data_IF_742042264491
#
_entry.id   IF_742042264491
#
_cell.length_a   1.000
_cell.length_b   1.000
_cell.length_c   1.000
_cell.angle_alpha   90.00
_cell.angle_beta   90.00
_cell.angle_gamma   90.00
#
_symmetry.space_group_name_H-M   'P 1'
#
loop_
_entity.id
_entity.type
_entity.pdbx_description
1 polymer ?
#
# COMPACT_ATOMS: atom_id res chain seq x y z
N UNK A 1 -23.26 0.96 -2.04
CA UNK A 1 -22.96 -0.47 -1.67
C UNK A 1 -21.52 -1.50 -2.37
N UNK A 2 -21.11 -1.66 -1.72
CA UNK A 2 -19.58 -1.93 -2.75
C UNK A 2 -19.51 -3.30 -3.17
N UNK A 3 -19.17 -3.85 -4.44
CA UNK A 3 -19.77 -4.75 -5.07
C UNK A 3 -19.74 -6.18 -4.79
N UNK A 4 -19.96 -6.93 -4.97
CA UNK A 4 -19.85 -8.31 -4.24
C UNK A 4 -17.98 -8.96 -4.12
N UNK A 5 -17.58 -8.71 -5.11
CA UNK A 5 -16.18 -9.21 -5.37
C UNK A 5 -15.55 -7.53 -4.55
N UNK A 6 -15.74 -6.39 -3.76
CA UNK A 6 -15.29 -5.78 -2.85
C UNK A 6 -14.66 -4.75 -4.19
N UNK A 7 -13.54 -4.09 -4.01
CA UNK A 7 -12.90 -2.97 -4.27
C UNK A 7 -12.28 -3.47 -5.51
N UNK A 8 -12.10 -2.93 -6.18
CA UNK A 8 -11.04 -3.38 -7.47
C UNK A 8 -9.82 -2.76 -7.42
N UNK A 9 -8.40 -4.07 -7.04
CA UNK A 9 -7.16 -3.05 -6.49
C UNK A 9 -6.54 -2.85 -7.99
N UNK A 10 -6.35 -1.79 -8.01
CA UNK A 10 -5.18 -1.31 -8.90
C UNK A 10 -3.83 -1.11 -9.05
N UNK A 11 -2.73 -1.30 -9.43
CA UNK A 11 -1.79 -1.33 -9.04
C UNK A 11 -1.30 0.02 -9.98
N UNK A 12 -0.68 1.08 -9.32
CA UNK A 12 -0.14 1.98 -10.11
C UNK A 12 1.40 1.67 -11.14
N UNK A 13 1.64 1.59 -12.11
CA UNK A 13 2.82 1.28 -12.57
C UNK A 13 4.18 2.08 -12.14
N UNK A 14 4.26 2.76 -11.21
CA UNK A 14 5.32 2.86 -10.25
C UNK A 14 5.44 1.61 -9.31
N UNK A 15 4.21 1.53 -8.79
CA UNK A 15 4.05 0.75 -7.62
C UNK A 15 4.89 -0.36 -8.14
N UNK A 16 4.36 -1.33 -9.26
CA UNK A 16 5.23 -2.46 -9.99
C UNK A 16 6.63 -2.15 -10.42
N UNK A 17 6.97 -0.95 -10.27
CA UNK A 17 8.71 -0.95 -10.21
C UNK A 17 9.06 -1.06 -9.20
N UNK A 18 8.16 -0.29 -7.85
CA UNK A 18 9.09 -0.68 -6.69
C UNK A 18 8.87 -2.15 -6.05
N UNK A 19 7.77 -2.85 -6.38
CA UNK A 19 7.66 -3.81 -6.19
C UNK A 19 9.03 -5.18 -6.74
N UNK A 20 9.47 -4.55 -7.76
CA UNK A 20 10.59 -4.85 -8.38
C UNK A 20 12.25 -5.05 -7.85
N UNK A 21 11.95 -3.62 -6.69
CA UNK A 21 13.10 -3.29 -5.99
C UNK A 21 13.30 -4.59 -4.71
N UNK A 22 12.17 -4.97 -5.08
CA UNK A 22 11.75 -6.29 -3.05
C UNK A 22 12.64 -7.45 -3.39
N UNK A 23 12.56 -7.91 -2.60
CA UNK A 23 13.16 -9.37 -3.17
C UNK A 23 11.92 -10.43 -3.25
N UNK A 24 12.25 -10.94 -4.61
CA UNK A 24 11.22 -11.92 -4.73
C UNK A 24 10.52 -12.67 -3.98
N UNK A 25 10.98 -13.37 -2.82
CA UNK A 25 10.95 -13.68 -1.94
C UNK A 25 9.56 -13.18 -1.35
N UNK A 26 9.01 -12.17 -0.69
CA UNK A 26 8.66 -11.52 -0.31
C UNK A 26 7.18 -10.94 -1.51
N UNK A 27 7.26 -11.14 -2.84
CA UNK A 27 6.12 -10.49 -3.27
C UNK A 27 4.59 -11.72 -3.14
N UNK A 28 4.89 -12.67 -3.10
CA UNK A 28 3.54 -13.39 -2.59
C UNK A 28 2.96 -12.58 -1.06
N UNK A 29 3.48 -12.37 -0.32
CA UNK A 29 3.31 -12.16 0.92
C UNK A 29 2.71 -10.88 0.91
N UNK A 30 3.20 -9.51 0.26
CA UNK A 30 2.58 -7.94 -0.10
C UNK A 30 2.07 -8.16 -1.15
N UNK A 31 1.42 -9.01 -2.28
CA UNK A 31 0.50 -9.12 -2.46
C UNK A 31 -0.70 -9.33 -2.09
N UNK A 32 -0.96 -10.95 -1.67
CA UNK A 32 -2.03 -11.17 -0.56
C UNK A 32 -2.45 -10.24 0.54
N UNK A 33 -1.22 -9.77 1.34
CA UNK A 33 -1.29 -8.77 2.41
C UNK A 33 -2.14 -7.61 1.81
N UNK A 34 -2.02 -7.22 0.82
CA UNK A 34 -2.88 -5.88 -0.18
C UNK A 34 -4.34 -6.78 -0.43
N UNK A 35 -4.22 -7.51 -1.00
CA UNK A 35 -5.46 -8.41 -1.50
C UNK A 35 -6.76 -8.69 -0.19
N UNK A 36 -5.75 -8.94 1.19
CA UNK A 36 -6.59 -9.07 1.90
C UNK A 36 -7.11 -8.10 2.55
N UNK A 37 -6.32 -7.12 2.93
CA UNK A 37 -6.41 -5.82 3.88
C UNK A 37 -6.76 -4.63 2.99
N UNK A 38 -7.03 -4.97 1.65
CA UNK A 38 -7.96 -3.48 1.05
C UNK A 38 -9.01 -3.87 0.08
N UNK A 39 -9.21 -5.44 -0.05
CA UNK A 39 -10.14 -5.64 -1.25
C UNK A 39 -12.01 -5.19 -0.58
N UNK A 40 -11.91 -5.06 0.95
CA UNK A 40 -13.78 -5.11 1.64
C UNK A 40 -13.73 -4.24 2.25
N UNK A 41 -12.92 -3.30 2.83
CA UNK A 41 -13.08 -2.26 3.95
C UNK A 41 -12.00 -1.49 3.81
N UNK A 42 -10.65 -1.23 2.54
CA UNK A 42 -9.80 -0.16 2.66
C UNK A 42 -9.94 1.32 3.23
N UNK A 43 -11.30 1.66 3.45
CA UNK A 43 -11.48 3.08 4.21
C UNK A 43 -11.66 3.16 5.46
N UNK A 44 -11.86 2.08 6.28
CA UNK A 44 -11.63 1.43 7.68
C UNK A 44 -10.61 1.79 8.46
N UNK A 45 -10.32 2.32 9.22
CA UNK A 45 -8.92 2.83 9.86
C UNK A 45 -8.50 1.88 10.81
N UNK A 46 -7.86 0.78 11.12
CA UNK A 46 -7.17 -0.14 11.66
C UNK A 46 -5.79 -0.36 12.39
N UNK A 47 -5.44 -0.93 13.41
CA UNK A 47 -3.88 -0.91 13.56
C UNK A 47 -2.57 -0.89 12.35
N UNK A 48 -2.96 -1.49 11.12
CA UNK A 48 -2.27 -1.45 10.00
C UNK A 48 -2.10 -0.53 8.89
N UNK A 49 -3.71 0.33 9.09
CA UNK A 49 -4.43 1.22 8.31
C UNK A 49 -4.50 2.31 8.35
N UNK A 50 -4.42 3.47 8.01
CA UNK A 50 -4.78 4.35 8.81
C UNK A 50 -4.62 5.93 7.54
N UNK A 51 -5.66 6.64 7.56
CA UNK A 51 -5.59 7.47 6.97
C UNK A 51 -4.17 8.83 7.16
N UNK A 52 -3.52 9.46 6.30
CA UNK A 52 -2.44 9.85 6.24
C UNK A 52 -2.80 11.66 6.40
N UNK A 53 -2.19 12.27 7.14
CA UNK A 53 -2.11 13.41 7.51
C UNK A 53 -2.10 14.29 6.70
N UNK A 54 -1.37 14.03 5.71
CA UNK A 54 -0.81 14.74 5.10
C UNK A 54 -0.31 13.96 3.82
N UNK A 55 -0.08 13.99 2.28
CA UNK A 55 -0.23 13.20 1.11
C UNK A 55 1.27 12.19 1.78
N UNK A 56 1.31 11.30 1.50
CA UNK A 56 2.48 10.92 1.34
C UNK A 56 2.86 10.46 0.37
N UNK A 57 3.74 9.78 -0.53
CA UNK A 57 4.48 9.10 -1.60
C UNK A 57 3.69 9.12 -2.98
N UNK A 58 3.65 9.86 -4.00
CA UNK A 58 2.79 10.05 -4.75
C UNK A 58 1.51 10.22 -4.62
N UNK A 59 1.30 11.03 -3.74
CA UNK A 59 0.22 12.03 -3.48
C UNK A 59 -1.16 10.73 -2.40
N UNK A 60 -0.27 9.42 -2.19
CA UNK A 60 -1.11 8.85 -1.41
C UNK A 60 -1.92 9.34 -0.41
N UNK A 61 -3.21 8.65 0.48
CA UNK A 61 -3.73 9.53 0.92
C UNK A 61 -4.23 8.32 2.16
N UNK A 62 -3.73 7.09 2.34
CA UNK A 62 -3.42 5.80 2.81
C UNK A 62 -2.07 5.27 3.21
N UNK A 63 -2.08 4.42 4.28
CA UNK A 63 -0.75 3.67 4.20
C UNK A 63 -1.31 2.58 5.36
N UNK A 64 -0.90 1.61 4.77
CA UNK A 64 -0.92 -0.19 5.49
C UNK A 64 0.24 -0.67 5.53
N UNK A 65 0.66 -0.92 7.22
CA UNK A 65 1.94 -1.48 7.27
C UNK A 65 1.81 -2.82 7.92
N UNK A 66 2.22 -3.26 7.47
CA UNK A 66 2.23 -5.05 7.79
C UNK A 66 3.78 -5.69 7.72
N UNK A 67 4.01 -6.76 8.05
CA UNK A 67 5.25 -8.06 8.14
C UNK A 67 5.69 -7.55 9.47
N UNK A 68 6.81 -8.32 9.57
CA UNK A 68 7.32 -7.88 10.61
C UNK A 68 8.46 -6.83 11.12
N UNK A 69 7.50 -6.34 12.36
CA UNK A 69 7.93 -4.53 13.07
C UNK A 69 7.85 -3.83 11.87
N UNK A 70 6.35 -4.51 11.39
CA UNK A 70 5.59 -3.31 10.29
C UNK A 70 6.67 -2.97 9.57
N UNK A 71 7.78 -3.93 8.57
CA UNK A 71 8.68 -3.28 7.57
C UNK A 71 8.19 -3.16 6.52
N UNK A 72 6.89 -3.31 5.84
CA UNK A 72 6.69 -3.18 4.80
C UNK A 72 5.46 -2.48 4.83
N UNK A 73 4.94 -1.29 4.07
CA UNK A 73 4.54 -0.12 3.54
C UNK A 73 4.20 0.08 2.56
N UNK A 74 2.57 -0.10 2.37
CA UNK A 74 2.15 0.21 1.12
C UNK A 74 1.37 2.04 1.28
N UNK A 75 1.08 2.21 0.04
CA UNK A 75 0.59 4.00 0.00
C UNK A 75 -0.75 3.65 -0.80
N UNK A 76 -1.55 4.36 -0.84
CA UNK A 76 -2.48 3.97 -1.51
C UNK A 76 -3.53 5.24 -1.29
N UNK A 77 -4.76 5.07 -2.65
CA UNK A 77 -5.93 5.93 -2.68
C UNK A 77 -6.83 5.29 -3.10
N UNK A 78 -7.91 5.59 -2.69
CA UNK A 78 -8.95 5.27 -2.37
C UNK A 78 -10.34 6.02 -3.27
N UNK A 79 -10.98 5.43 -4.45
CA UNK A 79 -12.38 6.07 -4.84
C UNK A 79 -13.41 5.49 -4.78
N UNK A 80 -14.34 5.94 -3.99
CA UNK A 80 -15.09 5.55 -3.87
C UNK A 80 -16.33 5.12 -4.98
N UNK A 81 -16.57 6.19 -5.52
CA UNK A 81 -17.56 5.93 -6.79
C UNK A 81 -17.42 4.56 -7.67
N UNK A 82 -15.75 4.89 -7.87
CA UNK A 82 -15.70 3.72 -8.88
C UNK A 82 -15.33 2.29 -8.36
N UNK A 83 -15.01 2.37 -6.67
CA UNK A 83 -15.20 1.38 -5.88
C UNK A 83 -13.59 0.60 -6.19
N UNK A 84 -12.63 1.46 -6.73
CA UNK A 84 -11.45 1.03 -6.98
C UNK A 84 -10.25 2.01 -5.65
N UNK A 85 -9.27 0.77 -5.18
CA UNK A 85 -7.93 1.10 -3.97
C UNK A 85 -6.83 1.27 -5.45
N UNK A 86 -6.44 2.39 -5.68
CA UNK A 86 -4.96 2.17 -6.33
C UNK A 86 -3.81 2.10 -5.45
N UNK A 87 -3.03 1.38 -5.99
CA UNK A 87 -1.81 1.06 -5.47
C UNK A 87 -0.73 1.83 -5.56
N UNK A 88 -0.32 2.65 -4.69
CA UNK A 88 0.85 3.70 -5.60
C UNK A 88 2.25 3.54 -5.20
N UNK A 89 2.44 3.56 -4.07
CA UNK A 89 3.91 2.95 -3.51
C UNK A 89 4.17 1.86 -2.69
N UNK A 90 5.37 1.15 -2.92
CA UNK A 90 5.76 -0.15 -2.17
C UNK A 90 6.94 0.24 -1.69
N UNK A 91 6.88 0.02 -0.51
CA UNK A 91 8.20 0.35 0.40
C UNK A 91 8.24 -0.62 1.65
N UNK A 92 10.19 -1.21 1.72
CA UNK A 92 10.55 -1.31 2.82
C UNK A 92 11.11 -0.66 4.39
N UNK A 93 10.59 -0.33 5.43
CA UNK A 93 11.25 0.60 6.16
C UNK A 93 12.70 -0.33 6.62
N UNK A 94 13.45 0.28 7.00
CA UNK A 94 14.64 -0.49 7.28
C UNK A 94 15.16 0.92 8.08
N UNK A 95 15.32 0.79 9.60
CA UNK A 95 15.42 1.04 10.65
C UNK A 95 14.61 2.96 10.61
N UNK A 96 15.61 3.89 10.36
CA UNK A 96 14.89 5.49 10.21
C UNK A 96 15.13 5.56 8.53
N UNK A 97 14.89 4.79 8.26
CA UNK A 97 14.55 5.05 6.32
C UNK A 97 13.30 4.09 5.55
N UNK A 98 13.20 4.40 4.74
CA UNK A 98 12.00 4.13 3.93
C UNK A 98 12.24 4.21 2.21
N UNK A 99 13.01 3.36 1.97
CA UNK A 99 13.40 3.65 0.42
C UNK A 99 11.97 3.12 -0.25
N UNK A 100 11.77 3.70 -0.94
CA UNK A 100 10.69 2.97 -1.74
C UNK A 100 11.12 3.29 -3.45
N UNK A 101 11.00 2.04 -4.00
CA UNK A 101 11.56 1.78 -5.36
C UNK A 101 13.27 2.21 -5.27
N UNK A 102 13.28 3.03 -5.58
CA UNK A 102 15.02 3.59 -5.73
C UNK A 102 15.24 4.98 -5.08
N UNK A 103 13.99 5.24 -4.52
CA UNK A 103 14.18 6.83 -3.81
C UNK A 103 13.94 6.32 -2.39
N UNK A 104 14.75 7.05 -1.43
CA UNK A 104 14.31 7.17 -0.14
C UNK A 104 13.53 7.98 0.59
N UNK A 105 12.73 7.95 1.23
CA UNK A 105 11.39 8.80 1.82
C UNK A 105 12.25 8.90 3.39
N UNK A 106 12.12 10.18 4.06
CA UNK A 106 12.32 9.87 5.43
C UNK A 106 10.94 9.62 6.46
N UNK A 107 11.18 9.15 7.77
CA UNK A 107 9.98 8.68 8.65
C UNK A 107 10.17 9.88 9.59
#
# INVERSE_FOLDING_TARGET
>A
MPPKGGFELVYATESLDHLDTIERKYHRLIEKTIAQQLRYTPELATRNRKPLEQPGPLGATWELRFGPRNRFRVFYEINIEEQTVEILAIGVKERNRLPIGREEYGE
#
